data_IF_670837126980
#
_entry.id   IF_670837126980
#
_cell.length_a   1.000
_cell.length_b   1.000
_cell.length_c   1.000
_cell.angle_alpha   90.00
_cell.angle_beta   90.00
_cell.angle_gamma   90.00
#
_symmetry.space_group_name_H-M   'P 1'
#
loop_
_entity.id
_entity.type
_entity.pdbx_description
1 polymer ?
#
# COMPACT_ATOMS: atom_id res chain seq x y z
N UNK A 1 12.36 3.14 -15.83
CA UNK A 1 11.74 4.49 -15.12
C UNK A 1 10.35 4.88 -15.62
N UNK A 2 9.36 4.84 -14.64
CA UNK A 2 8.31 5.20 -14.36
C UNK A 2 8.09 6.78 -13.53
N UNK A 3 7.59 7.54 -14.52
CA UNK A 3 7.37 8.99 -14.10
C UNK A 3 7.12 9.38 -12.72
N UNK A 4 5.56 9.09 -12.70
CA UNK A 4 4.57 9.12 -11.78
C UNK A 4 5.76 8.40 -10.36
N UNK A 5 6.42 7.42 -10.24
CA UNK A 5 7.33 6.88 -8.94
C UNK A 5 8.22 8.18 -9.12
N UNK A 6 8.67 8.46 -10.04
CA UNK A 6 10.11 9.85 -9.82
C UNK A 6 9.43 10.86 -9.10
N UNK A 7 7.95 11.06 -9.62
CA UNK A 7 7.58 12.38 -8.76
C UNK A 7 7.23 12.00 -7.19
N UNK A 8 6.36 10.55 -7.21
CA UNK A 8 6.44 10.24 -5.67
C UNK A 8 7.71 9.99 -4.90
N UNK A 9 9.12 10.06 -5.25
CA UNK A 9 10.70 9.99 -4.70
C UNK A 9 10.60 11.37 -4.48
N UNK A 10 10.59 12.66 -5.93
CA UNK A 10 11.04 13.48 -5.33
C UNK A 10 9.99 14.41 -4.21
N UNK A 11 8.80 14.12 -4.54
CA UNK A 11 8.00 14.82 -3.26
C UNK A 11 8.18 14.14 -2.01
N UNK A 12 8.32 13.00 -1.69
CA UNK A 12 8.44 12.69 -0.82
C UNK A 12 9.94 12.99 0.47
N UNK A 13 11.32 12.94 -0.87
CA UNK A 13 12.23 13.39 -0.68
C UNK A 13 12.18 15.01 -0.53
N UNK A 14 11.84 16.25 -0.80
CA UNK A 14 11.49 17.27 -0.56
C UNK A 14 10.52 18.14 0.82
N UNK A 15 9.36 16.84 0.81
CA UNK A 15 8.56 16.90 1.72
C UNK A 15 8.97 16.43 3.08
N UNK A 16 9.69 15.22 3.30
CA UNK A 16 10.81 14.96 4.92
C UNK A 16 12.28 14.73 4.65
N UNK A 17 13.20 15.62 3.86
CA UNK A 17 14.34 15.32 4.04
C UNK A 17 15.15 16.07 4.84
N UNK A 18 14.35 16.78 5.69
CA UNK A 18 14.99 17.28 6.80
C UNK A 18 14.52 17.01 8.49
N UNK A 19 13.29 16.17 8.10
CA UNK A 19 12.49 14.98 9.07
C UNK A 19 13.54 14.38 9.64
N UNK A 20 14.22 14.16 11.05
CA UNK A 20 15.13 13.37 11.69
C UNK A 20 14.29 11.90 11.64
N UNK A 21 13.38 11.43 11.38
CA UNK A 21 12.64 10.09 11.14
C UNK A 21 12.56 9.35 9.79
N UNK A 22 13.48 10.59 8.51
CA UNK A 22 13.28 10.10 7.73
C UNK A 22 14.41 10.11 6.96
N UNK A 23 14.47 9.41 6.05
CA UNK A 23 16.07 8.91 4.96
C UNK A 23 15.76 9.21 3.79
N UNK A 24 16.66 10.23 3.08
CA UNK A 24 16.53 10.69 1.71
C UNK A 24 17.01 9.06 0.91
N UNK A 25 16.39 9.70 -0.14
CA UNK A 25 16.11 8.17 -1.14
C UNK A 25 16.46 8.53 -2.47
N UNK A 26 17.05 7.50 -3.55
CA UNK A 26 17.05 8.00 -5.00
C UNK A 26 15.98 8.23 -5.37
N UNK A 27 15.94 9.24 -6.65
CA UNK A 27 14.86 10.04 -7.23
C UNK A 27 15.54 9.66 -8.96
N UNK A 28 15.03 8.10 -9.19
CA UNK A 28 15.05 7.31 -10.49
C UNK A 28 14.39 6.65 -11.04
N UNK A 29 12.89 6.91 -10.72
CA UNK A 29 11.67 6.99 -10.99
C UNK A 29 11.56 5.07 -11.24
N UNK A 30 12.15 4.52 -10.28
CA UNK A 30 11.96 3.38 -10.24
C UNK A 30 11.34 2.60 -9.01
N UNK A 31 10.54 1.98 -8.67
CA UNK A 31 9.73 1.32 -7.65
C UNK A 31 11.03 0.36 -7.04
N UNK A 32 10.41 0.18 -5.70
CA UNK A 32 11.79 -0.84 -4.63
C UNK A 32 11.67 -0.27 -3.40
N UNK A 33 12.22 -1.05 -2.60
CA UNK A 33 12.07 -1.31 -1.21
C UNK A 33 12.61 0.03 -0.34
N UNK A 34 13.32 1.19 -0.93
CA UNK A 34 13.94 1.95 -0.65
C UNK A 34 12.37 3.03 -0.55
N UNK A 35 11.35 3.00 -2.00
CA UNK A 35 10.64 3.95 -2.31
C UNK A 35 9.39 3.50 -1.33
N UNK A 36 8.94 2.03 -1.02
CA UNK A 36 7.90 1.67 -0.23
C UNK A 36 8.55 2.06 1.69
N UNK A 37 9.84 2.11 2.23
CA UNK A 37 10.46 2.45 3.35
C UNK A 37 10.43 3.73 3.26
N UNK A 38 10.59 4.62 2.22
CA UNK A 38 10.67 5.89 2.56
C UNK A 38 9.26 6.28 2.92
N UNK A 39 8.45 5.87 2.30
CA UNK A 39 6.66 5.84 2.13
C UNK A 39 6.21 5.89 3.39
N UNK A 40 6.44 4.43 4.23
CA UNK A 40 6.13 4.27 5.42
C UNK A 40 6.72 4.86 6.27
N UNK A 41 8.08 5.33 6.28
CA UNK A 41 8.28 6.66 7.36
C UNK A 41 7.32 7.93 6.98
N UNK A 42 7.31 8.15 5.60
CA UNK A 42 6.61 9.52 6.00
C UNK A 42 4.89 9.08 6.35
N UNK A 43 4.38 8.00 6.07
CA UNK A 43 2.82 7.85 6.92
C UNK A 43 3.52 7.63 8.30
N UNK A 44 4.24 7.54 9.07
CA UNK A 44 4.70 7.34 10.48
C UNK A 44 5.02 8.66 11.21
N UNK A 45 5.59 9.63 10.19
CA UNK A 45 5.90 11.01 10.71
C UNK A 45 4.33 11.57 10.90
N UNK A 46 3.39 11.49 9.72
CA UNK A 46 1.85 12.01 9.91
C UNK A 46 1.53 11.66 10.60
N UNK A 47 1.59 10.30 11.12
CA UNK A 47 0.72 9.46 12.37
C UNK A 47 1.35 10.33 13.61
N UNK A 48 2.63 11.03 13.68
CA UNK A 48 3.14 11.31 15.14
C UNK A 48 4.17 10.71 15.57
N UNK A 49 4.40 9.58 14.98
CA UNK A 49 5.04 8.63 15.58
C UNK A 49 6.98 9.21 15.51
N UNK A 50 7.64 8.93 16.86
CA UNK A 50 8.99 9.58 16.65
C UNK A 50 10.32 8.82 16.41
N UNK A 51 9.61 7.82 16.77
CA UNK A 51 10.93 6.55 16.37
C UNK A 51 10.43 5.87 15.22
N UNK A 52 10.63 6.25 13.94
CA UNK A 52 10.53 5.83 12.39
C UNK A 52 11.09 4.43 12.11
N UNK A 53 10.52 3.65 11.42
CA UNK A 53 11.29 2.16 11.19
C UNK A 53 10.49 2.15 9.52
N UNK A 54 11.52 1.52 9.20
CA UNK A 54 11.26 0.42 7.55
C UNK A 54 9.89 -0.08 7.36
N UNK A 55 9.55 -0.51 8.60
CA UNK A 55 7.79 -1.57 8.51
C UNK A 55 6.89 -0.94 9.21
N UNK A 56 5.67 -1.07 8.44
CA UNK A 56 4.22 -1.29 8.98
C UNK A 56 4.07 -2.17 9.86
N UNK A 57 4.77 -1.71 11.67
CA UNK A 57 4.48 -2.96 12.48
C UNK A 57 2.90 -2.43 13.39
N UNK A 58 2.58 -3.23 14.52
CA UNK A 58 1.58 -2.96 14.70
C UNK A 58 1.25 -1.64 15.32
N UNK A 59 2.17 -0.91 15.57
CA UNK A 59 2.45 0.50 16.39
C UNK A 59 1.42 1.28 15.51
N UNK A 60 2.49 1.31 14.11
CA UNK A 60 1.19 1.82 12.99
C UNK A 60 0.08 1.31 12.78
N UNK A 61 -0.29 0.47 12.20
CA UNK A 61 -1.42 -0.54 12.44
C UNK A 61 -2.51 0.21 13.57
N UNK A 62 -2.02 0.31 14.60
CA UNK A 62 -2.75 0.76 15.47
C UNK A 62 -3.18 2.20 15.22
N UNK A 63 -2.13 3.63 15.06
CA UNK A 63 -2.70 4.47 14.80
C UNK A 63 -3.37 5.15 13.14
N UNK A 64 -2.78 3.83 12.47
CA UNK A 64 -3.69 4.31 11.39
C UNK A 64 -5.42 3.93 11.21
N UNK A 65 -5.23 2.80 12.11
CA UNK A 65 -6.70 2.45 12.61
C UNK A 65 -7.46 3.62 12.87
N UNK A 66 -7.27 4.60 13.76
CA UNK A 66 -7.94 5.91 14.22
C UNK A 66 -8.03 7.01 13.08
N UNK A 67 -7.11 6.68 11.87
CA UNK A 67 -7.85 7.79 10.41
C UNK A 67 -8.42 6.73 9.56
N UNK A 68 -8.56 5.60 9.48
CA UNK A 68 -9.07 4.65 8.80
C UNK A 68 -11.12 4.47 8.04
N UNK A 69 -11.50 3.90 8.06
CA UNK A 69 -11.33 4.39 6.55
C UNK A 69 -10.93 5.68 6.02
N UNK A 70 -10.47 5.63 4.72
CA UNK A 70 -9.96 6.68 4.42
C UNK A 70 -10.81 6.79 2.56
N UNK A 71 -11.31 7.86 2.43
CA UNK A 71 -12.22 7.57 1.03
C UNK A 71 -12.07 9.18 0.70
N UNK A 72 -12.80 9.21 -0.61
CA UNK A 72 -14.15 10.72 -1.21
C UNK A 72 -13.98 11.36 -0.07
N UNK A 73 -14.98 11.15 0.75
CA UNK A 73 -15.76 12.22 1.92
C UNK A 73 -15.33 12.29 3.23
N UNK A 74 -13.64 11.67 3.09
CA UNK A 74 -12.77 11.87 4.01
C UNK A 74 -11.98 13.07 4.45
N UNK A 75 -12.26 13.80 5.55
CA UNK A 75 -11.51 15.05 5.61
C UNK A 75 -10.03 14.61 5.98
N UNK A 76 -9.00 13.84 5.11
CA UNK A 76 -8.03 13.11 5.40
C UNK A 76 -6.54 14.42 5.46
N UNK A 77 -5.45 14.33 6.10
CA UNK A 77 -4.14 14.61 5.81
C UNK A 77 -3.38 14.37 4.05
N UNK A 78 -3.88 15.50 3.39
CA UNK A 78 -3.31 15.64 1.85
C UNK A 78 -2.05 14.65 1.76
N UNK A 79 -0.74 14.94 2.83
CA UNK A 79 0.28 14.43 3.05
C UNK A 79 -0.22 12.63 2.79
N UNK A 80 -0.89 12.21 3.69
CA UNK A 80 -1.48 11.11 3.66
C UNK A 80 -2.44 10.06 2.30
N UNK A 81 -2.96 11.00 1.89
CA UNK A 81 -3.16 10.51 0.73
C UNK A 81 -2.21 10.50 -0.32
N UNK A 82 -1.10 11.88 -0.70
CA UNK A 82 -0.32 11.53 -1.48
C UNK A 82 0.54 10.07 -1.00
N UNK A 83 1.09 9.91 0.11
CA UNK A 83 1.52 8.51 0.31
C UNK A 83 0.51 7.02 -0.35
N UNK A 84 -1.23 7.34 -0.29
CA UNK A 84 -1.72 6.21 -0.91
C UNK A 84 -1.52 6.45 -1.87
N UNK A 85 -1.16 7.57 -3.03
CA UNK A 85 -1.38 8.09 -4.63
C UNK A 85 0.27 7.13 -4.95
N UNK A 86 1.30 7.80 -4.26
CA UNK A 86 2.45 7.06 -4.73
C UNK A 86 2.85 5.94 -4.32
N UNK A 87 2.21 5.41 -3.57
CA UNK A 87 2.40 3.58 -2.96
C UNK A 87 1.38 3.00 -3.90
N UNK A 88 0.15 3.10 -4.63
CA UNK A 88 -0.58 2.98 -5.78
C UNK A 88 0.04 2.85 -7.17
N UNK A 89 1.04 4.13 -7.84
CA UNK A 89 1.88 4.04 -8.43
C UNK A 89 2.75 2.77 -8.35
N UNK A 90 3.56 2.86 -7.21
CA UNK A 90 4.56 1.65 -6.93
C UNK A 90 4.30 0.06 -7.27
N UNK A 91 2.87 0.40 -7.22
CA UNK A 91 2.10 -1.12 -7.66
C UNK A 91 1.56 -1.57 -9.19
N UNK A 92 1.51 -0.27 -10.01
CA UNK A 92 1.30 -0.20 -10.40
C UNK A 92 -0.29 0.12 -11.26
N UNK A 93 -0.69 0.95 -10.29
CA UNK A 93 -2.18 1.16 -10.17
C UNK A 93 -2.29 2.97 -10.64
N UNK A 94 -2.64 3.43 -11.36
CA UNK A 94 -2.83 4.56 -11.67
C UNK A 94 -3.83 5.56 -10.95
N UNK A 95 -3.68 6.35 -9.99
CA UNK A 95 -4.62 7.40 -9.14
C UNK A 95 -5.20 8.44 -9.81
N UNK A 96 -4.34 8.83 -10.81
CA UNK A 96 -4.66 10.08 -11.82
C UNK A 96 -3.78 11.20 -11.17
N UNK A 97 -2.68 11.24 -10.07
CA UNK A 97 -1.11 12.15 -10.06
C UNK A 97 -1.11 11.92 -8.52
N UNK A 98 -0.13 12.53 -7.71
CA UNK A 98 0.12 12.91 -6.52
C UNK A 98 -0.28 14.15 -6.05
N UNK A 99 -1.27 14.38 -5.83
CA UNK A 99 -2.31 15.86 -6.13
C UNK A 99 -2.65 16.12 -4.65
N UNK A 100 -2.60 14.93 -3.38
CA UNK A 100 -3.36 15.14 -2.15
C UNK A 100 -4.55 14.79 -2.16
N UNK A 101 -5.24 14.95 -3.11
CA UNK A 101 -6.63 14.78 -3.00
C UNK A 101 -7.40 13.35 -3.06
N UNK A 102 -7.97 13.03 -2.24
CA UNK A 102 -8.41 11.60 -2.52
C UNK A 102 -10.30 11.57 -3.74
N UNK A 103 -9.57 11.49 -4.89
CA UNK A 103 -10.71 11.90 -6.16
C UNK A 103 -11.07 10.44 -6.76
N UNK A 104 -12.23 10.56 -7.66
CA UNK A 104 -12.34 9.15 -8.61
C UNK A 104 -10.90 8.60 -8.50
N UNK A 105 -10.20 9.05 -9.60
CA UNK A 105 -9.38 8.53 -9.92
C UNK A 105 -8.23 7.37 -8.92
N UNK A 106 -8.36 7.94 -7.38
CA UNK A 106 -8.03 7.45 -6.48
C UNK A 106 -8.71 6.41 -5.97
N UNK A 107 -9.93 6.61 -5.97
CA UNK A 107 -11.28 5.75 -5.52
C UNK A 107 -11.30 4.38 -6.37
N UNK A 108 -10.77 4.61 -7.82
CA UNK A 108 -10.85 3.70 -8.84
C UNK A 108 -9.62 3.04 -8.64
N UNK A 109 -8.85 3.47 -8.80
CA UNK A 109 -7.19 2.61 -8.50
C UNK A 109 -7.42 1.57 -7.30
N UNK A 110 -7.98 2.16 -6.23
CA UNK A 110 -7.59 1.66 -4.78
C UNK A 110 -9.14 0.16 -4.94
N UNK A 111 -10.21 0.63 -6.21
CA UNK A 111 -11.24 -0.42 -6.27
C UNK A 111 -10.73 -1.55 -7.10
N UNK A 112 -10.03 -1.60 -7.94
CA UNK A 112 -9.35 -2.19 -8.98
C UNK A 112 -8.56 -3.49 -8.19
N UNK A 113 -7.51 -2.50 -7.31
CA UNK A 113 -6.66 -3.21 -6.41
C UNK A 113 -7.38 -4.03 -5.37
N UNK A 114 -8.12 -3.98 -4.48
CA UNK A 114 -9.00 -4.59 -4.14
C UNK A 114 -9.71 -5.85 -4.68
N UNK A 115 -9.91 -5.45 -5.92
CA UNK A 115 -10.71 -6.93 -6.26
C UNK A 115 -9.34 -7.66 -7.04
N UNK A 116 -8.21 -7.32 -7.47
CA UNK A 116 -6.88 -7.78 -7.29
C UNK A 116 -6.02 -8.54 -5.91
N UNK A 117 -7.01 -8.17 -5.49
CA UNK A 117 -6.46 -9.18 -3.70
C UNK A 117 -7.69 -9.98 -3.70
N UNK A 118 -8.66 -10.18 -4.49
CA UNK A 118 -9.96 -10.81 -4.04
C UNK A 118 -11.23 -10.83 -3.51
N UNK A 119 -11.24 -9.14 -3.36
CA UNK A 119 -12.16 -8.74 -2.94
C UNK A 119 -13.90 -8.61 -3.72
N UNK A 120 -14.97 -9.45 -3.56
CA UNK A 120 -15.88 -9.54 -4.59
C UNK A 120 -16.63 -8.17 -4.59
N UNK A 121 -16.55 -7.22 -3.49
CA UNK A 121 -17.45 -6.01 -2.92
C UNK A 121 -16.58 -5.01 -2.65
N UNK A 122 -15.47 -4.39 -3.86
CA UNK A 122 -14.81 -4.02 -3.52
C UNK A 122 -15.10 -2.14 -2.67
N UNK A 123 -14.86 -1.64 -1.62
CA UNK A 123 -14.91 -0.99 -1.08
C UNK A 123 -14.57 0.80 -1.84
N UNK A 124 -13.87 0.87 -2.70
CA UNK A 124 -12.83 1.68 -2.93
C UNK A 124 -12.37 2.68 -1.96
N UNK A 125 -12.45 2.48 -0.62
CA UNK A 125 -11.87 2.82 0.90
C UNK A 125 -10.52 1.98 1.28
N UNK A 126 -9.79 3.06 1.84
CA UNK A 126 -8.36 2.22 2.41
C UNK A 126 -9.00 2.17 4.12
N UNK A 127 -8.90 0.91 4.34
CA UNK A 127 -8.73 0.74 5.76
C UNK A 127 -7.53 0.12 6.36
N UNK A 128 -7.20 -0.01 7.65
CA UNK A 128 -5.72 -0.28 7.94
C UNK A 128 -5.08 -1.34 7.47
N UNK A 129 -5.48 -2.91 6.90
CA UNK A 129 -5.20 -3.74 6.74
C UNK A 129 -4.79 -3.84 5.41
N UNK A 130 -5.39 -2.75 4.26
CA UNK A 130 -5.33 -2.44 2.65
C UNK A 130 -4.15 -1.51 2.96
N UNK A 131 -3.66 -0.68 3.78
CA UNK A 131 -2.78 0.77 4.21
C UNK A 131 -2.09 -0.02 3.75
N UNK A 132 -1.62 -0.93 5.23
CA UNK A 132 -0.45 -2.02 5.50
C UNK A 132 -0.31 -2.62 4.46
N UNK A 133 -1.11 -3.48 3.49
CA UNK A 133 -0.79 -4.21 2.17
C UNK A 133 -0.04 -2.94 0.87
N UNK A 134 -0.67 -1.77 0.97
CA UNK A 134 0.05 -0.97 -0.04
C UNK A 134 0.99 -0.45 0.26
N UNK A 135 1.95 -0.44 1.81
CA UNK A 135 3.05 -0.39 1.70
C UNK A 135 3.69 -1.20 2.08
N UNK A 136 4.06 -2.33 1.35
CA UNK A 136 4.24 -3.27 0.80
C UNK A 136 5.03 -3.31 -0.16
N UNK A 137 6.19 -4.63 -0.55
CA UNK A 137 6.56 -5.32 -1.60
C UNK A 137 5.66 -6.25 -2.45
N UNK A 138 4.86 -6.88 -1.64
CA UNK A 138 3.69 -7.52 -2.19
C UNK A 138 3.07 -7.59 -3.33
N UNK A 139 3.22 -8.03 -4.66
CA UNK A 139 2.23 -8.34 -5.45
C UNK A 139 1.06 -8.89 -5.34
N UNK A 140 -0.25 -7.67 -6.10
CA UNK A 140 -1.75 -8.61 -6.23
C UNK A 140 -2.29 -8.92 -7.71
N UNK A 141 -1.16 -8.85 -8.69
CA UNK A 141 -1.10 -9.01 -10.04
C UNK A 141 0.06 -10.17 -10.46
N UNK A 142 -1.03 -11.23 -11.76
CA UNK A 142 -0.05 -12.24 -12.02
C UNK A 142 1.41 -12.15 -12.33
N UNK A 143 2.53 -12.54 -11.39
CA UNK A 143 4.04 -12.44 -11.94
C UNK A 143 4.25 -13.43 -13.29
N UNK A 144 5.30 -12.84 -14.20
CA UNK A 144 6.18 -13.50 -14.98
C UNK A 144 6.53 -15.27 -14.04
N UNK A 145 6.33 -16.14 -14.72
CA UNK A 145 6.21 -17.21 -13.97
C UNK A 145 5.41 -17.74 -13.47
N UNK A 146 4.34 -16.85 -12.53
CA UNK A 146 2.88 -17.46 -11.74
C UNK A 146 2.21 -18.08 -12.44
N UNK A 147 1.39 -18.91 -12.01
CA UNK A 147 0.05 -19.83 -12.47
C UNK A 147 -1.32 -19.43 -11.66
N UNK A 148 -2.28 -18.96 -12.74
CA UNK A 148 -3.60 -18.21 -12.69
C UNK A 148 -4.10 -19.33 -11.56
N UNK A 149 -3.82 -20.46 -11.47
CA UNK A 149 -4.52 -21.37 -10.66
C UNK A 149 -4.14 -21.14 -9.16
N UNK A 150 -3.13 -20.91 -9.13
CA UNK A 150 -2.06 -20.46 -7.66
C UNK A 150 -3.11 -18.88 -7.12
N UNK A 151 -2.91 -17.91 -7.93
CA UNK A 151 -3.17 -16.82 -7.96
C UNK A 151 -4.82 -16.70 -7.18
N UNK A 152 -5.94 -17.88 -8.10
CA UNK A 152 -7.19 -17.62 -7.60
C UNK A 152 -7.03 -18.15 -5.97
N UNK A 153 -6.85 -19.27 -5.96
CA UNK A 153 -6.34 -19.65 -4.28
C UNK A 153 -5.86 -18.46 -3.30
N UNK A 154 -4.92 -18.04 -3.71
CA UNK A 154 -4.34 -16.41 -2.96
C UNK A 154 -5.61 -15.58 -3.01
N UNK A 155 -6.45 -15.17 -3.70
CA UNK A 155 -7.16 -14.36 -3.48
C UNK A 155 -8.23 -14.96 -3.43
N UNK A 156 -8.49 -16.15 -3.20
CA UNK A 156 -10.09 -16.68 -1.99
C UNK A 156 -9.49 -16.78 -0.77
N UNK A 157 -7.93 -17.12 -0.40
CA UNK A 157 -7.99 -17.08 0.95
C UNK A 157 -7.54 -15.38 1.63
N UNK A 158 -7.23 -14.39 0.64
CA UNK A 158 -7.78 -13.20 1.35
C UNK A 158 -9.06 -12.61 1.56
N UNK A 159 -9.78 -12.71 0.91
CA UNK A 159 -11.10 -12.86 0.43
C UNK A 159 -11.62 -13.96 2.11
N UNK A 160 -11.68 -14.66 2.30
CA UNK A 160 -12.00 -15.80 2.93
C UNK A 160 -11.77 -15.24 4.73
N UNK A 161 -10.23 -14.83 5.12
CA UNK A 161 -9.42 -14.67 6.52
C UNK A 161 -9.18 -12.95 6.74
N UNK A 162 -9.11 -12.35 5.57
CA UNK A 162 -9.09 -10.74 5.88
C UNK A 162 -9.95 -10.40 7.11
N UNK A 163 -11.37 -10.62 7.14
CA UNK A 163 -11.84 -10.11 8.19
C UNK A 163 -10.92 -10.79 9.76
N UNK A 164 -10.66 -11.80 9.46
CA UNK A 164 -9.96 -12.50 10.75
C UNK A 164 -8.06 -11.32 11.60
N UNK A 165 -9.23 -10.93 12.55
CA UNK A 165 -7.74 -10.22 13.40
C UNK A 165 -6.60 -10.01 13.12
N UNK A 166 -6.04 -11.43 13.27
CA UNK A 166 -4.86 -11.60 12.97
C UNK A 166 -4.20 -12.31 11.16
N UNK A 167 -5.02 -12.13 10.69
CA UNK A 167 -4.62 -11.90 9.38
C UNK A 167 -4.28 -10.61 8.42
N UNK A 168 -4.07 -10.87 7.36
CA UNK A 168 -3.55 -9.83 6.60
C UNK A 168 -3.53 -10.36 4.99
N UNK A 169 -3.15 -9.44 3.79
CA UNK A 169 -3.50 -9.53 2.91
C UNK A 169 -2.24 -10.18 2.55
N UNK A 170 -2.04 -11.29 1.46
CA UNK A 170 -0.96 -11.65 1.25
C UNK A 170 -1.12 -11.64 -0.23
N UNK A 171 0.40 -11.48 -0.95
CA UNK A 171 0.19 -11.57 -2.46
C UNK A 171 -0.34 -12.49 -3.15
N UNK A 172 -1.10 -11.73 -4.05
CA UNK A 172 -1.47 -12.28 -5.25
C UNK A 172 -1.03 -12.32 -6.87
N UNK A 173 -0.04 -13.49 -6.47
CA UNK A 173 1.15 -13.15 -7.86
C UNK A 173 1.42 -14.33 -8.24
N UNK A 174 0.43 -15.26 -8.17
CA UNK A 174 0.35 -16.48 -8.62
C UNK A 174 1.65 -18.04 -8.90
N UNK A 175 2.58 -17.12 -7.09
CA UNK A 175 3.68 -18.01 -7.20
C UNK A 175 3.41 -18.92 -5.80
N UNK A 176 3.65 -20.07 -5.60
CA UNK A 176 4.05 -21.07 -4.19
C UNK A 176 5.13 -20.68 -3.33
N UNK A 177 4.80 -19.19 -2.92
CA UNK A 177 5.05 -18.73 -1.51
C UNK A 177 5.47 -19.24 -0.38
N UNK A 178 6.43 -18.88 0.11
CA UNK A 178 6.22 -19.02 1.87
C UNK A 178 4.90 -18.38 2.60
N UNK A 179 4.60 -17.25 2.22
CA UNK A 179 3.50 -16.71 2.36
C UNK A 179 2.16 -17.65 1.69
N UNK A 180 1.91 -18.18 0.88
CA UNK A 180 1.38 -18.94 0.39
C UNK A 180 0.89 -20.24 0.87
N UNK A 181 2.12 -20.89 1.99
CA UNK A 181 1.95 -21.86 2.34
C UNK A 181 1.36 -21.55 4.25
N UNK A 182 1.81 -20.07 4.85
CA UNK A 182 1.71 -19.37 6.10
C UNK A 182 -0.11 -19.82 6.18
N UNK A 183 -0.70 -18.96 4.92
CA UNK A 183 -2.07 -18.86 4.49
C UNK A 183 -3.03 -20.18 4.96
N UNK A 184 -2.04 -21.49 4.46
CA UNK A 184 -3.38 -22.66 4.61
C UNK A 184 -3.42 -23.34 6.29
N UNK A 185 -2.62 -22.15 7.05
CA UNK A 185 -2.39 -22.71 8.14
C UNK A 185 -3.63 -21.81 9.28
N UNK A 186 -4.23 -20.80 8.40
CA UNK A 186 -5.48 -19.85 9.18
C UNK A 186 -6.38 -20.52 8.88
#
# INVERSE_FOLDING_TARGET
>A
MDEMVLLTQEWVNETYGNHPGYNTIDENGNTGWNTIHALTRALQIELGITNTADNFGAGTLARVRGITPISKNSNTNKNIVKIIQGALYCKGYGPGGVTGTYGSGTERAVTVLQRDMGEDNPSGSVDGKFFKALLSMDAYSLLYGGEESIRTVQQWMNKTYIHRKNFFYMPCDGLYSRNTQEALIY
#
